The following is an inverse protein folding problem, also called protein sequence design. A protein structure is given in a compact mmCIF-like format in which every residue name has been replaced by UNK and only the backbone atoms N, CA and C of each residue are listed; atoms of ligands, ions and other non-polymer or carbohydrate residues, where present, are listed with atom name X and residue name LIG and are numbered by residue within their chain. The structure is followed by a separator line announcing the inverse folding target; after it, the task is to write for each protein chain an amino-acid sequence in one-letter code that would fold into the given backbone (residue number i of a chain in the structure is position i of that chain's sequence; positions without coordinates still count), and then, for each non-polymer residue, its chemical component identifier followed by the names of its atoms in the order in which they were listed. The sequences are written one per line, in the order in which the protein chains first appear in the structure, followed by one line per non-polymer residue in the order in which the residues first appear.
data_IF_046361769953
#
_entry.id   IF_046361769953
#
_cell.length_a   1.000
_cell.length_b   1.000
_cell.length_c   1.000
_cell.angle_alpha   90.00
_cell.angle_beta   90.00
_cell.angle_gamma   90.00
#
_symmetry.space_group_name_H-M   'P 1'
#
loop_
_entity.id
_entity.type
_entity.pdbx_description
1 polymer ?
#
# COMPACT_ATOMS: atom_id res chain seq x y z
N UNK A 1 -19.60 -16.26 12.16
CA UNK A 1 -21.20 -16.49 11.90
C UNK A 1 -20.72 -17.65 10.95
N UNK A 2 -20.25 -17.72 9.89
CA UNK A 2 -20.59 -19.16 8.76
C UNK A 2 -20.26 -20.39 9.22
N UNK A 3 -19.03 -20.34 9.93
CA UNK A 3 -18.95 -21.72 10.66
C UNK A 3 -20.33 -22.05 12.00
N UNK A 4 -20.73 -21.03 12.64
CA UNK A 4 -21.80 -21.34 13.39
C UNK A 4 -23.10 -21.67 12.37
N UNK A 5 -23.45 -21.41 11.36
CA UNK A 5 -24.21 -21.41 10.42
C UNK A 5 -24.63 -23.03 9.73
N UNK A 6 -23.08 -23.42 10.00
CA UNK A 6 -22.71 -24.81 9.43
C UNK A 6 -22.73 -25.62 10.18
N UNK A 7 -22.09 -25.45 11.08
CA UNK A 7 -22.82 -26.35 12.84
C UNK A 7 -23.90 -26.86 13.19
N UNK A 8 -24.76 -26.04 12.74
CA UNK A 8 -26.13 -25.75 13.20
C UNK A 8 -27.13 -26.13 11.95
N UNK A 9 -26.21 -26.10 10.98
CA UNK A 9 -27.12 -27.28 9.31
C UNK A 9 -27.46 -26.22 8.65
N UNK A 10 -28.12 -24.77 8.80
CA UNK A 10 -28.36 -24.14 8.60
C UNK A 10 -27.32 -22.75 7.09
N UNK A 11 -26.59 -23.32 6.74
CA UNK A 11 -25.49 -22.76 5.86
C UNK A 11 -26.07 -22.94 4.91
N UNK A 12 -27.13 -23.27 4.31
CA UNK A 12 -27.81 -23.27 2.83
C UNK A 12 -28.85 -22.16 3.05
N UNK A 13 -29.08 -21.81 4.13
CA UNK A 13 -30.30 -20.72 4.60
C UNK A 13 -29.42 -19.20 4.70
N UNK A 14 -28.05 -19.49 5.02
CA UNK A 14 -27.27 -18.40 5.75
C UNK A 14 -26.70 -16.79 4.06
N UNK A 15 -27.90 -16.09 3.94
CA UNK A 15 -27.34 -15.62 2.96
C UNK A 15 -27.43 -14.38 2.98
N UNK A 16 -25.77 -13.44 2.70
CA UNK A 16 -25.19 -12.47 2.92
C UNK A 16 -25.21 -11.52 2.05
N UNK A 17 -25.58 -11.72 0.51
CA UNK A 17 -25.20 -10.96 -0.22
C UNK A 17 -26.59 -10.88 -1.01
N UNK A 18 -26.74 -10.21 -1.83
CA UNK A 18 -28.01 -9.62 -2.81
C UNK A 18 -28.63 -10.38 -3.58
N UNK A 19 -27.46 -11.07 -4.26
CA UNK A 19 -28.16 -12.32 -5.02
C UNK A 19 -28.63 -13.78 -4.39
N UNK A 20 -28.69 -13.59 -3.35
CA UNK A 20 -29.44 -14.69 -2.83
C UNK A 20 -28.93 -16.39 -2.75
N UNK A 21 -27.39 -15.90 -2.98
CA UNK A 21 -26.93 -17.09 -2.88
C UNK A 21 -26.41 -17.31 -1.60
N UNK A 22 -26.55 -19.20 -0.97
CA UNK A 22 -25.74 -19.05 0.45
C UNK A 22 -24.19 -18.67 0.36
N UNK A 23 -23.75 -18.56 1.71
CA UNK A 23 -22.57 -17.91 1.51
C UNK A 23 -21.62 -19.75 2.15
N UNK A 24 -20.82 -19.54 0.51
CA UNK A 24 -19.62 -20.61 0.90
C UNK A 24 -18.84 -20.60 1.77
N UNK A 25 -18.37 -21.57 2.45
CA UNK A 25 -17.18 -21.44 3.30
C UNK A 25 -16.08 -22.45 3.10
N UNK A 26 -14.94 -21.88 2.81
CA UNK A 26 -13.62 -22.55 2.70
C UNK A 26 -13.02 -22.70 1.21
N UNK A 27 -13.40 -21.90 0.22
CA UNK A 27 -12.71 -22.18 -1.07
C UNK A 27 -11.93 -20.80 -1.58
N UNK A 28 -11.92 -19.92 -0.29
CA UNK A 28 -10.24 -19.17 -0.77
C UNK A 28 -9.54 -19.66 -0.33
N UNK A 29 -8.07 -19.76 -1.13
CA UNK A 29 -6.54 -19.52 -0.18
C UNK A 29 -6.48 -17.94 0.03
N UNK A 30 -5.83 -18.29 1.90
CA UNK A 30 -5.35 -17.05 2.28
C UNK A 30 -3.89 -16.50 1.61
N UNK A 31 -3.55 -15.72 1.93
CA UNK A 31 -2.02 -15.10 1.64
C UNK A 31 -1.01 -15.04 2.19
N UNK A 32 0.07 -15.35 2.40
CA UNK A 32 1.20 -15.62 3.64
C UNK A 32 2.14 -14.88 2.45
N UNK A 33 2.65 -13.20 3.48
CA UNK A 33 3.73 -12.94 2.98
C UNK A 33 4.89 -12.34 3.79
N UNK A 34 5.86 -12.65 3.52
CA UNK A 34 6.63 -11.67 4.33
C UNK A 34 7.22 -9.79 3.78
N UNK A 35 7.25 -9.51 4.96
CA UNK A 35 7.59 -7.88 4.71
C UNK A 35 8.58 -7.20 5.89
N UNK A 36 9.39 -6.51 5.78
CA UNK A 36 9.88 -5.94 7.30
C UNK A 36 10.47 -6.57 8.19
N UNK A 37 10.85 -7.74 8.19
CA UNK A 37 11.26 -8.42 8.72
C UNK A 37 9.85 -9.35 9.66
N UNK A 38 9.03 -9.34 9.32
CA UNK A 38 7.81 -9.84 9.43
C UNK A 38 6.96 -11.07 8.99
N UNK A 39 6.16 -12.02 8.84
CA UNK A 39 5.67 -12.94 8.55
C UNK A 39 3.96 -11.96 8.71
N UNK A 40 3.21 -11.79 7.44
CA UNK A 40 2.13 -11.30 7.30
C UNK A 40 1.10 -12.21 6.75
N UNK A 41 0.18 -12.80 7.72
CA UNK A 41 -1.46 -13.62 6.90
C UNK A 41 -2.57 -13.15 6.86
N UNK A 42 -2.70 -12.69 5.19
CA UNK A 42 -4.42 -12.34 4.75
C UNK A 42 -5.32 -13.59 5.04
N UNK A 43 -6.19 -13.71 5.31
CA UNK A 43 -7.51 -14.14 5.20
C UNK A 43 -8.08 -14.07 3.74
N UNK A 44 -8.61 -15.47 3.56
CA UNK A 44 -9.47 -15.60 2.01
C UNK A 44 -9.88 -14.48 1.93
N UNK A 45 -10.90 -13.69 0.84
CA UNK A 45 -11.51 -12.67 1.02
C UNK A 45 -12.84 -13.35 0.37
N UNK A 46 -13.93 -12.92 1.59
CA UNK A 46 -15.20 -13.36 1.40
C UNK A 46 -16.01 -12.43 0.42
N UNK A 47 -16.25 -12.17 -0.77
CA UNK A 47 -17.03 -11.37 -1.64
C UNK A 47 -18.23 -11.64 -1.49
N UNK A 48 -19.26 -10.46 -0.96
CA UNK A 48 -20.48 -10.08 -0.82
C UNK A 48 -21.09 -9.42 -1.97
N UNK A 49 -21.63 -10.36 -2.96
CA UNK A 49 -22.47 -9.29 -4.21
C UNK A 49 -23.58 -8.33 -3.74
N UNK A 50 -23.11 -7.64 -4.40
CA UNK A 50 -24.21 -6.15 -4.66
C UNK A 50 -24.30 -5.51 -1.97
N UNK A 51 -23.41 -5.76 -1.79
CA UNK A 51 -23.14 -5.35 -0.43
C UNK A 51 -21.27 -5.19 -0.35
N UNK A 52 -21.31 -3.97 0.59
CA UNK A 52 -20.16 -3.33 1.01
C UNK A 52 -19.65 -4.08 2.10
N UNK A 53 -18.54 -4.95 2.16
CA UNK A 53 -18.16 -5.93 2.89
C UNK A 53 -16.52 -5.95 3.65
N UNK A 54 -16.60 -4.97 4.66
CA UNK A 54 -15.20 -4.68 5.18
C UNK A 54 -14.81 -5.46 6.15
N UNK A 55 -13.36 -6.63 5.82
CA UNK A 55 -12.94 -7.17 7.23
C UNK A 55 -11.95 -6.79 8.04
N UNK A 56 -12.44 -6.35 9.16
CA UNK A 56 -11.84 -5.80 10.24
C UNK A 56 -10.45 -6.24 10.27
N UNK A 57 -9.84 -7.66 10.50
CA UNK A 57 -8.85 -7.99 10.51
C UNK A 57 -8.16 -8.06 9.48
N UNK A 58 -8.41 -7.66 8.19
CA UNK A 58 -7.33 -7.80 6.75
C UNK A 58 -7.18 -6.87 6.33
N UNK A 59 -7.53 -5.48 6.88
CA UNK A 59 -7.28 -3.93 6.49
C UNK A 59 -6.46 -3.31 7.44
N UNK A 60 -5.64 -2.60 6.54
CA UNK A 60 -4.58 -1.87 7.82
C UNK A 60 -5.71 -0.34 7.69
N UNK A 61 -6.08 -0.39 6.79
CA UNK A 61 -6.29 1.50 6.60
C UNK A 61 -7.50 1.04 7.40
N UNK A 62 -8.39 0.28 7.48
CA UNK A 62 -9.45 0.61 8.68
C UNK A 62 -8.92 0.45 9.98
N UNK A 63 -8.23 -0.24 10.57
CA UNK A 63 -7.29 -0.50 11.81
C UNK A 63 -6.68 1.13 11.86
N UNK A 64 -6.03 1.29 11.01
CA UNK A 64 -5.62 2.77 11.28
C UNK A 64 -6.65 4.54 11.42
N UNK A 65 -7.64 4.09 11.18
CA UNK A 65 -8.12 4.88 10.49
C UNK A 65 -9.86 5.28 10.83
N UNK A 66 -10.00 4.30 10.71
CA UNK A 66 -11.24 3.46 11.29
C UNK A 66 -12.43 3.57 9.98
N UNK A 67 -13.81 3.65 9.89
CA UNK A 67 -14.50 3.62 8.76
C UNK A 67 -14.28 4.81 8.04
N UNK A 68 -14.46 5.96 8.74
CA UNK A 68 -14.43 7.73 8.15
C UNK A 68 -13.05 7.89 7.31
N UNK A 69 -12.55 7.45 7.56
CA UNK A 69 -10.69 7.44 7.46
C UNK A 69 -10.91 6.72 6.29
N UNK A 70 -11.41 5.50 5.92
CA UNK A 70 -11.44 4.14 5.16
C UNK A 70 -12.38 4.79 4.12
N UNK A 71 -13.71 5.85 4.30
CA UNK A 71 -14.34 6.60 3.05
C UNK A 71 -13.70 7.35 2.63
N UNK A 72 -12.80 8.12 3.11
CA UNK A 72 -12.22 9.70 2.65
C UNK A 72 -10.99 8.87 2.11
N UNK A 73 -10.15 7.75 2.18
CA UNK A 73 -9.38 7.20 1.54
C UNK A 73 -9.99 6.88 0.29
N UNK A 74 -11.07 6.01 0.02
CA UNK A 74 -11.80 5.31 -1.19
C UNK A 74 -12.28 6.96 -1.96
N UNK A 75 -12.75 7.82 -1.55
CA UNK A 75 -13.47 8.98 -2.19
C UNK A 75 -11.81 9.59 -2.49
N UNK A 76 -11.17 9.55 -2.14
CA UNK A 76 -9.39 10.52 -2.41
C UNK A 76 -9.04 10.00 -3.57
N UNK A 77 -8.64 8.84 -3.58
CA UNK A 77 -7.94 7.83 -4.38
C UNK A 77 -8.55 7.10 -5.36
N UNK A 78 -10.27 7.39 -5.28
CA UNK A 78 -10.74 6.72 -6.14
C UNK A 78 -11.02 5.48 -6.68
N UNK A 79 -10.71 4.96 -5.52
CA UNK A 79 -10.90 3.24 -5.09
C UNK A 79 -12.13 3.07 -4.54
N UNK A 80 -13.03 1.96 -5.35
CA UNK A 80 -13.99 1.37 -4.75
C UNK A 80 -13.84 0.91 -3.28
N UNK A 81 -15.02 1.16 -1.92
CA UNK A 81 -14.50 0.94 -1.00
C UNK A 81 -14.37 -0.20 0.39
N UNK A 82 -14.90 -1.30 -1.10
CA UNK A 82 -14.34 -2.54 -0.44
C UNK A 82 -13.41 -3.20 -1.24
N UNK A 83 -12.56 -2.09 -2.03
CA UNK A 83 -11.64 -3.01 -2.27
C UNK A 83 -10.09 -1.95 -1.85
N UNK A 84 -10.78 -0.55 -1.34
CA UNK A 84 -9.64 0.28 -0.67
C UNK A 84 -9.26 -0.12 0.70
N UNK A 85 -10.62 -1.27 1.77
CA UNK A 85 -10.52 -1.68 2.75
C UNK A 85 -9.73 -2.95 2.78
N UNK A 86 -9.50 -3.67 1.42
CA UNK A 86 -8.25 -4.75 1.05
C UNK A 86 -7.00 -4.33 0.61
N UNK A 87 -6.61 -3.49 0.04
CA UNK A 87 -5.96 -2.74 -0.90
C UNK A 87 -4.52 -2.77 0.21
N UNK A 88 -3.49 -2.88 -0.74
CA UNK A 88 -1.62 -2.06 0.32
C UNK A 88 -2.03 -0.67 0.32
N UNK A 89 -1.17 0.19 1.08
CA UNK A 89 -0.90 1.53 0.53
C UNK A 89 -0.36 1.61 -0.98
N UNK A 90 0.54 1.14 -1.53
CA UNK A 90 1.15 1.32 -2.77
C UNK A 90 0.14 1.06 -3.67
N UNK A 91 -1.09 0.62 -3.52
CA UNK A 91 -2.54 0.45 -4.79
C UNK A 91 -3.03 1.54 -4.33
N UNK A 92 -3.31 1.69 -3.34
CA UNK A 92 -3.79 3.40 -2.86
C UNK A 92 -3.26 4.55 -3.60
N UNK A 93 -2.12 4.92 -2.96
CA UNK A 93 -1.63 5.61 -3.39
C UNK A 93 -1.13 5.69 -5.50
N UNK A 94 -0.82 4.66 -5.52
CA UNK A 94 -0.50 4.65 -7.05
C UNK A 94 -2.04 5.11 -8.04
N UNK A 95 -3.32 4.68 -7.00
CA UNK A 95 -4.44 5.45 -7.99
C UNK A 95 -4.35 6.56 -7.92
N UNK A 96 -4.13 7.13 -6.67
CA UNK A 96 -4.10 8.45 -6.58
C UNK A 96 -3.38 9.18 -7.54
N UNK A 97 -1.86 8.70 -7.66
CA UNK A 97 -1.52 9.20 -9.04
C UNK A 97 -1.75 9.25 -10.30
N UNK A 98 -2.56 7.77 -10.47
CA UNK A 98 -3.18 7.75 -11.98
C UNK A 98 -4.30 8.71 -11.89
N UNK A 99 -5.13 8.84 -11.06
CA UNK A 99 -5.80 9.82 -11.04
C UNK A 99 -5.87 10.70 -11.45
N UNK A 100 -4.74 11.50 -10.32
CA UNK A 100 -3.70 13.01 -10.96
C UNK A 100 -3.02 13.22 -12.21
N UNK A 101 -2.81 12.14 -12.76
CA UNK A 101 -2.29 12.35 -14.24
C UNK A 101 -3.47 12.23 -15.24
N UNK A 102 -4.64 11.52 -15.02
CA UNK A 102 -6.07 11.86 -15.92
C UNK A 102 -6.38 13.02 -15.60
N UNK A 103 -6.70 13.92 -14.68
CA UNK A 103 -6.87 14.44 -14.56
C UNK A 103 -6.04 16.12 -15.43
N UNK A 104 -4.94 15.48 -15.47
CA UNK A 104 -4.02 16.59 -15.89
C UNK A 104 -3.70 16.45 -17.56
N UNK A 105 -4.26 15.67 -18.32
CA UNK A 105 -3.99 15.12 -19.72
C UNK A 105 -2.51 14.49 -19.11
N UNK A 106 -2.11 13.70 -18.66
CA UNK A 106 -1.08 13.27 -18.74
C UNK A 106 -1.27 11.89 -19.22
N UNK A 107 -0.46 11.50 -20.46
CA UNK A 107 -0.30 9.95 -20.39
C UNK A 107 0.36 9.23 -19.28
N UNK A 108 -0.44 7.95 -19.37
CA UNK A 108 0.09 7.10 -18.40
C UNK A 108 0.44 5.88 -18.93
N UNK A 109 1.76 5.44 -18.95
CA UNK A 109 2.27 4.23 -19.63
C UNK A 109 1.57 3.08 -19.05
N UNK A 110 1.38 2.03 -20.22
CA UNK A 110 0.79 0.86 -20.18
C UNK A 110 1.60 -0.53 -19.49
N UNK A 111 2.62 -0.08 -19.41
CA UNK A 111 3.88 -1.05 -18.34
C UNK A 111 4.39 -0.20 -17.86
N UNK A 112 4.68 -0.43 -16.00
CA UNK A 112 5.53 0.57 -15.44
C UNK A 112 6.91 -0.23 -15.29
N UNK A 113 7.19 -1.03 -16.32
CA UNK A 113 8.71 -1.86 -15.84
C UNK A 113 9.05 -1.26 -16.93
N UNK A 114 9.51 -0.01 -16.95
CA UNK A 114 10.76 0.42 -18.10
C UNK A 114 12.00 0.42 -17.58
N UNK A 115 13.22 -0.57 -18.37
CA UNK A 115 14.21 -1.12 -17.75
C UNK A 115 15.26 0.87 -17.28
N UNK A 116 15.67 0.82 -16.00
CA UNK A 116 16.43 2.16 -16.55
C UNK A 116 18.06 2.20 -17.19
N UNK A 117 18.12 2.98 -17.53
CA UNK A 117 18.86 3.45 -18.28
C UNK A 117 20.72 2.83 -18.16
N UNK A 118 21.34 2.14 -19.03
CA UNK A 118 22.71 1.02 -18.51
C UNK A 118 23.36 2.57 -17.80
N UNK A 119 23.81 2.09 -16.92
CA UNK A 119 24.71 3.11 -15.92
C UNK A 119 25.80 1.94 -16.03
N UNK A 120 27.49 2.79 -15.50
CA UNK A 120 28.53 2.34 -15.01
C UNK A 120 28.45 1.51 -13.80
N UNK A 121 29.47 0.85 -12.90
CA UNK A 121 29.56 0.37 -11.75
C UNK A 121 29.82 2.01 -10.94
N UNK A 122 30.40 2.75 -11.60
CA UNK A 122 30.93 4.12 -10.60
C UNK A 122 29.72 4.79 -10.70
N UNK A 123 28.93 5.07 -12.06
CA UNK A 123 27.57 5.51 -11.48
C UNK A 123 26.58 5.41 -10.44
N UNK A 124 26.73 3.97 -10.64
CA UNK A 124 25.40 3.57 -9.72
C UNK A 124 26.19 3.80 -8.24
N UNK A 125 27.69 3.40 -7.85
CA UNK A 125 27.87 4.21 -6.71
C UNK A 125 27.68 5.71 -6.22
N UNK A 126 27.82 6.50 -7.54
CA UNK A 126 27.59 7.56 -6.85
C UNK A 126 26.16 7.96 -7.07
N UNK A 127 25.23 7.27 -7.65
CA UNK A 127 24.07 7.80 -7.53
C UNK A 127 23.05 6.63 -6.45
N UNK A 128 23.44 5.74 -6.05
CA UNK A 128 23.05 4.91 -5.19
C UNK A 128 24.00 4.11 -3.88
N UNK A 129 24.50 5.26 -3.21
CA UNK A 129 25.51 4.75 -1.79
C UNK A 129 24.57 4.29 -0.50
N UNK A 130 23.73 3.50 -0.60
CA UNK A 130 23.03 3.22 0.57
C UNK A 130 22.96 4.09 1.99
N UNK A 131 22.44 3.60 2.69
CA UNK A 131 21.74 3.66 4.09
C UNK A 131 23.72 3.93 4.93
N UNK A 132 24.31 4.85 5.26
CA UNK A 132 25.23 4.51 6.37
C UNK A 132 25.07 3.91 8.34
N UNK A 133 25.18 2.84 8.04
CA UNK A 133 24.91 2.25 9.30
C UNK A 133 25.73 2.12 10.40
N UNK A 134 26.06 2.36 11.56
CA UNK A 134 26.77 2.43 12.59
C UNK A 134 27.08 1.22 12.77
N UNK A 135 27.93 0.66 12.92
CA UNK A 135 28.19 -0.63 14.05
C UNK A 135 27.70 -0.31 15.40
N UNK A 136 26.61 -1.49 15.95
CA UNK A 136 26.30 -0.99 17.09
C UNK A 136 27.43 -1.27 18.13
N UNK A 137 27.79 -0.94 19.56
CA UNK A 137 28.71 -1.81 20.36
C UNK A 137 27.74 -2.26 21.47
N UNK A 138 28.03 -3.82 20.92
CA UNK A 138 27.62 -4.12 22.17
C UNK A 138 27.61 -4.65 23.19
N UNK A 139 26.12 -4.40 24.19
CA UNK A 139 26.13 -4.23 25.75
C UNK A 139 25.24 -3.95 26.13
N UNK A 140 25.12 -3.66 27.49
CA UNK A 140 23.81 -3.18 27.67
C UNK A 140 23.85 -1.34 28.07
N UNK A 141 22.81 -0.49 27.32
CA UNK A 141 23.31 0.94 27.39
C UNK A 141 21.79 1.44 27.90
N UNK A 142 21.90 1.98 28.95
CA UNK A 142 21.04 2.98 29.79
C UNK A 142 20.90 4.41 29.11
N UNK A 143 19.46 4.85 29.51
CA UNK A 143 19.39 6.66 29.06
C UNK A 143 19.19 6.39 28.05
N UNK A 144 18.89 5.30 26.55
CA UNK A 144 19.23 5.60 25.32
C UNK A 144 17.74 6.41 24.31
N UNK A 145 17.96 7.77 23.89
CA UNK A 145 16.73 7.48 22.89
C UNK A 145 16.56 7.56 21.48
N UNK A 146 15.50 7.18 20.73
CA UNK A 146 15.23 7.14 19.35
C UNK A 146 14.79 8.43 18.89
N UNK A 147 15.47 8.67 17.85
CA UNK A 147 14.71 10.43 17.09
C UNK A 147 15.01 9.45 15.49
N UNK A 148 14.08 9.72 15.21
CA UNK A 148 13.71 9.59 13.67
C UNK A 148 13.04 10.62 12.87
N UNK A 149 13.24 11.42 11.41
CA UNK A 149 12.65 11.96 10.26
C UNK A 149 11.30 11.50 10.35
N UNK A 150 10.46 12.31 10.59
CA UNK A 150 8.74 12.26 9.89
C UNK A 150 9.03 12.22 8.56
N UNK A 151 8.72 10.76 8.13
CA UNK A 151 8.40 10.71 6.72
C UNK A 151 9.63 11.38 5.99
N UNK A 152 10.90 11.02 6.16
CA UNK A 152 12.24 11.51 5.62
C UNK A 152 12.35 11.57 3.99
N UNK A 153 11.95 10.93 3.28
CA UNK A 153 11.69 10.58 2.01
C UNK A 153 10.82 11.53 1.21
N UNK A 154 9.42 11.13 1.61
CA UNK A 154 8.36 12.31 1.61
C UNK A 154 8.73 13.60 1.81
N UNK A 155 8.89 14.08 2.38
CA UNK A 155 9.50 15.63 3.25
C UNK A 155 10.95 16.25 2.39
N UNK A 156 11.71 15.24 1.98
CA UNK A 156 12.91 15.86 1.01
C UNK A 156 12.43 15.93 -0.72
N UNK A 157 11.44 15.05 -0.80
CA UNK A 157 10.88 15.37 -2.03
C UNK A 157 10.02 16.39 -2.17
N UNK A 158 9.32 16.47 -1.32
CA UNK A 158 7.93 18.06 -1.30
C UNK A 158 8.86 19.16 -1.05
N UNK A 159 10.10 18.97 0.19
CA UNK A 159 10.65 20.22 0.09
C UNK A 159 11.83 20.95 -1.21
N UNK A 160 12.54 20.08 -1.32
CA UNK A 160 13.48 19.73 -2.50
C UNK A 160 12.53 20.04 -4.01
N UNK A 161 11.20 19.59 -4.16
CA UNK A 161 10.46 19.32 -5.48
C UNK A 161 10.65 18.51 -6.28
N UNK A 162 11.50 17.12 -5.60
CA UNK A 162 12.19 16.23 -6.27
C UNK A 162 10.77 15.43 -7.00
N UNK A 163 11.02 15.47 -8.48
CA UNK A 163 9.85 14.31 -8.69
C UNK A 163 10.51 14.25 -10.59
N UNK A 164 10.17 13.12 -11.46
CA UNK A 164 10.67 12.52 -12.30
C UNK A 164 10.45 13.84 -13.28
N UNK A 165 9.97 14.72 -13.39
CA UNK A 165 10.19 16.13 -14.18
C UNK A 165 11.19 17.09 -13.97
N UNK A 166 11.43 16.95 -12.58
CA UNK A 166 12.39 18.16 -11.72
C UNK A 166 13.70 17.19 -11.82
N UNK A 167 14.16 16.36 -11.90
CA UNK A 167 14.92 15.88 -11.42
C UNK A 167 15.69 16.00 -12.90
N UNK A 168 17.19 16.32 -12.90
CA UNK A 168 17.81 16.62 -14.59
C UNK A 168 17.48 17.33 -15.65
N UNK A 169 16.22 18.02 -15.51
CA UNK A 169 15.24 19.01 -16.35
C UNK A 169 16.44 20.07 -16.42
N UNK A 170 16.04 20.25 -17.93
CA UNK A 170 16.91 21.00 -18.85
C UNK A 170 16.73 22.58 -18.40
N UNK A 171 15.46 22.87 -17.64
CA UNK A 171 14.65 24.34 -17.38
C UNK A 171 16.14 24.93 -16.23
N UNK A 172 16.41 24.42 -15.40
CA UNK A 172 17.27 24.79 -14.28
C UNK A 172 18.91 24.39 -14.38
N UNK A 173 19.58 24.83 -15.27
CA UNK A 173 20.82 24.32 -15.73
C UNK A 173 22.13 24.15 -14.49
N UNK A 174 21.19 25.29 -13.43
CA UNK A 174 22.74 25.29 -12.18
C UNK A 174 21.90 24.43 -10.95
N UNK A 175 20.89 23.92 -10.98
CA UNK A 175 20.41 22.96 -9.75
C UNK A 175 20.81 21.68 -10.15
N UNK A 176 21.56 21.13 -9.49
CA UNK A 176 22.30 19.74 -9.17
C UNK A 176 21.77 19.45 -8.56
N UNK A 177 20.43 18.59 -8.50
CA UNK A 177 19.48 17.97 -7.72
C UNK A 177 19.75 16.83 -8.10
#
# INVERSE_FOLDING_TARGET
LAYRAFANGVLDRFILSRDAIPLTIGKGRGTTFFSYGRVYHKAAMQRLFGRVHIDVNNTFIYTACGLEGLIEVSRTCRVPLHRAARASIGTIMSSLQLYTAYKNDILIPWKKNEPESFKTAWELLVADRGGFIFEPKVGFHTGVFEVDFTSMFPTLMLTRNISAETVLCKCCPNSNV
#
